data_IF_511667351539
#
_entry.id   IF_511667351539
#
_cell.length_a   1.000
_cell.length_b   1.000
_cell.length_c   1.000
_cell.angle_alpha   90.00
_cell.angle_beta   90.00
_cell.angle_gamma   90.00
#
_symmetry.space_group_name_H-M   'P 1'
#
loop_
_entity.id
_entity.type
_entity.pdbx_description
1 polymer ?
#
# COMPACT_ATOMS: atom_id res chain seq x y z
N UNK A 1 -0.69 22.99 -21.82
CA UNK A 1 -0.27 21.69 -22.24
C UNK A 1 1.77 21.85 -21.59
N UNK A 2 1.79 21.67 -20.77
CA UNK A 2 3.39 21.46 -20.17
C UNK A 2 4.04 20.53 -21.07
N UNK A 3 4.92 20.47 -21.66
CA UNK A 3 5.39 19.85 -22.82
C UNK A 3 6.76 19.35 -21.59
N UNK A 4 6.10 17.98 -20.96
CA UNK A 4 7.76 16.99 -20.07
C UNK A 4 8.47 16.69 -21.20
N UNK A 5 9.67 17.07 -20.45
CA UNK A 5 11.04 15.86 -21.18
C UNK A 5 10.33 14.54 -21.68
N UNK A 6 10.85 13.76 -22.76
CA UNK A 6 10.27 12.69 -22.92
C UNK A 6 11.48 11.33 -22.67
N UNK A 7 11.19 10.24 -21.80
CA UNK A 7 11.90 9.93 -20.97
C UNK A 7 12.54 9.20 -22.48
N UNK A 8 14.32 8.65 -22.05
CA UNK A 8 14.68 7.87 -23.31
C UNK A 8 14.92 6.32 -23.61
N UNK A 9 14.41 5.78 -22.35
CA UNK A 9 13.77 4.64 -22.04
C UNK A 9 12.91 4.25 -20.75
N UNK A 10 12.42 2.74 -20.86
CA UNK A 10 11.61 2.23 -20.03
C UNK A 10 11.92 2.92 -18.63
N UNK A 11 10.74 3.38 -17.88
CA UNK A 11 10.45 3.79 -16.19
C UNK A 11 11.42 2.83 -15.56
N UNK A 12 12.84 3.12 -14.65
CA UNK A 12 12.95 2.48 -13.68
C UNK A 12 12.61 1.89 -12.23
N UNK A 13 11.62 1.32 -12.21
CA UNK A 13 10.76 0.82 -11.14
C UNK A 13 11.27 0.07 -10.10
N UNK A 14 10.56 -0.18 -8.92
CA UNK A 14 10.80 -0.81 -7.94
C UNK A 14 9.64 -1.23 -7.68
N UNK A 15 9.63 -3.05 -7.26
CA UNK A 15 8.51 -3.63 -7.64
C UNK A 15 7.96 -3.51 -5.58
N UNK A 16 9.19 -3.94 -5.38
CA UNK A 16 8.61 -3.32 -3.64
C UNK A 16 9.00 -2.11 -3.13
N UNK A 17 8.72 -1.17 -3.72
CA UNK A 17 8.31 -0.21 -3.42
C UNK A 17 6.82 0.13 -4.02
N UNK A 18 6.44 -0.04 -4.90
CA UNK A 18 5.27 -0.18 -5.36
C UNK A 18 4.39 -1.31 -5.00
N UNK A 19 4.95 -2.33 -4.46
CA UNK A 19 4.10 -3.25 -3.12
C UNK A 19 3.54 -2.30 -2.34
N UNK A 20 4.83 -1.86 -1.52
CA UNK A 20 4.37 -0.84 -0.16
C UNK A 20 3.55 0.13 -0.38
N UNK A 21 3.34 0.74 -1.69
CA UNK A 21 2.38 2.30 -1.74
C UNK A 21 0.98 1.29 -1.89
N UNK A 22 0.31 0.34 -2.65
CA UNK A 22 -0.38 -0.29 -2.45
C UNK A 22 -0.89 -1.10 -1.78
N UNK A 23 -0.39 -1.57 -0.22
CA UNK A 23 -0.60 -1.76 0.74
C UNK A 23 -0.87 -0.69 1.66
N UNK A 24 -0.51 0.87 1.50
CA UNK A 24 -0.10 1.08 2.41
C UNK A 24 -1.50 2.20 1.99
N UNK A 25 -2.13 2.48 0.78
CA UNK A 25 -2.89 3.66 0.37
C UNK A 25 -4.38 3.23 1.24
N UNK A 26 -5.17 4.31 1.47
CA UNK A 26 -6.15 4.42 2.45
C UNK A 26 -6.59 5.51 2.26
N UNK A 27 -7.98 5.40 2.60
CA UNK A 27 -8.86 7.05 3.03
C UNK A 27 -7.92 7.95 3.45
N UNK A 28 -6.45 7.86 3.82
CA UNK A 28 -6.02 9.28 4.68
C UNK A 28 -4.93 9.57 3.74
N UNK A 29 -4.51 8.25 3.26
CA UNK A 29 -3.11 8.17 2.56
C UNK A 29 -3.49 7.95 0.75
N UNK A 30 -2.63 8.93 0.29
CA UNK A 30 -2.64 8.84 -1.58
C UNK A 30 -1.44 8.53 -1.71
N UNK A 31 -1.35 7.78 -3.08
CA UNK A 31 0.34 7.41 -3.52
C UNK A 31 0.07 7.88 -5.50
N UNK A 32 1.15 8.93 -5.79
CA UNK A 32 0.76 9.06 -7.40
C UNK A 32 2.16 8.28 -7.82
N UNK A 33 2.74 7.43 -8.91
CA UNK A 33 3.20 7.54 -9.73
C UNK A 33 3.05 8.70 -10.63
N UNK A 34 4.45 8.81 -10.67
CA UNK A 34 5.37 9.87 -12.21
C UNK A 34 5.28 8.66 -13.16
N UNK A 35 4.17 9.23 -14.24
CA UNK A 35 4.76 9.24 -15.91
C UNK A 35 5.82 9.33 -16.30
N UNK A 36 6.81 10.22 -15.95
CA UNK A 36 7.70 11.14 -16.69
C UNK A 36 8.57 10.26 -15.76
N UNK A 37 9.45 10.16 -14.72
CA UNK A 37 10.60 9.80 -14.30
C UNK A 37 10.31 8.87 -13.44
N UNK A 38 9.57 8.18 -13.23
CA UNK A 38 8.60 6.95 -12.30
C UNK A 38 8.79 7.44 -10.98
N UNK A 39 9.22 8.90 -9.97
CA UNK A 39 8.90 8.56 -8.73
C UNK A 39 7.69 8.17 -7.66
N UNK A 40 7.62 8.31 -6.82
CA UNK A 40 6.36 7.95 -6.11
C UNK A 40 6.55 9.30 -5.36
N UNK A 41 4.82 9.83 -5.03
CA UNK A 41 4.42 10.63 -4.23
C UNK A 41 3.69 9.83 -2.90
N UNK A 42 3.96 10.25 -1.52
CA UNK A 42 3.33 9.96 -0.56
C UNK A 42 2.73 11.04 -0.33
N UNK A 43 1.64 11.47 0.10
CA UNK A 43 0.22 12.22 0.40
C UNK A 43 -0.02 12.05 1.48
N UNK A 44 -0.58 12.55 2.32
CA UNK A 44 -0.97 11.69 3.86
C UNK A 44 -1.89 13.31 4.29
N UNK A 45 -3.01 13.02 4.74
CA UNK A 45 -3.62 14.11 5.38
C UNK A 45 -3.87 14.70 6.16
N UNK A 46 -2.71 13.92 7.10
CA UNK A 46 -1.81 14.76 8.87
C UNK A 46 -0.36 15.72 7.97
N UNK A 47 -0.17 15.75 6.71
CA UNK A 47 0.22 16.94 6.28
C UNK A 47 0.49 18.52 6.51
N UNK A 48 1.08 19.57 6.90
CA UNK A 48 0.42 20.85 6.81
C UNK A 48 -0.60 21.40 5.32
N UNK A 49 -2.07 21.91 5.93
CA UNK A 49 -2.36 22.32 4.93
C UNK A 49 -2.10 22.93 3.80
N UNK A 50 -1.25 24.33 4.05
CA UNK A 50 -0.61 24.70 2.85
C UNK A 50 0.41 24.09 2.18
N UNK A 51 0.83 23.35 2.62
CA UNK A 51 1.96 21.91 1.08
C UNK A 51 0.94 21.39 1.01
N UNK A 52 -0.03 20.37 1.56
CA UNK A 52 -0.84 19.61 0.57
C UNK A 52 -1.93 20.84 -0.23
N UNK A 53 -2.39 22.16 0.15
CA UNK A 53 -2.98 22.57 -0.88
C UNK A 53 -2.28 23.06 -2.49
N UNK A 54 -0.97 23.26 -1.92
CA UNK A 54 0.16 23.12 -3.65
C UNK A 54 0.31 21.97 -3.96
N UNK A 55 0.70 20.97 -3.34
CA UNK A 55 0.49 19.63 -4.23
C UNK A 55 -0.56 19.85 -4.78
N UNK A 56 -1.90 19.60 -4.05
CA UNK A 56 -2.74 19.33 -5.05
C UNK A 56 -3.07 20.03 -6.25
N UNK A 57 -2.38 21.64 -6.05
CA UNK A 57 -2.82 22.47 -6.94
C UNK A 57 -1.82 21.68 -8.46
N UNK A 58 -0.50 21.53 -7.81
CA UNK A 58 0.46 20.53 -9.09
C UNK A 58 0.24 19.66 -9.78
N UNK A 59 -0.62 18.51 -9.03
CA UNK A 59 -1.82 17.43 -9.08
C UNK A 59 -2.48 17.48 -10.40
N UNK A 60 -3.24 18.59 -10.04
CA UNK A 60 -4.64 19.49 -11.30
C UNK A 60 -4.23 19.99 -12.33
N UNK A 61 -3.36 20.90 -12.02
CA UNK A 61 -2.61 21.53 -13.15
C UNK A 61 -1.69 21.18 -14.07
N UNK A 62 -1.16 19.28 -13.65
CA UNK A 62 -0.64 18.30 -14.41
C UNK A 62 -0.99 17.03 -13.98
N UNK A 63 -2.07 17.14 -14.01
CA UNK A 63 -3.15 15.54 -13.80
C UNK A 63 -2.86 14.22 -15.46
N UNK A 64 -1.95 14.51 -16.41
CA UNK A 64 -1.40 13.90 -17.37
C UNK A 64 -0.41 13.14 -17.16
N UNK A 65 0.44 13.68 -15.93
CA UNK A 65 1.62 13.30 -15.54
C UNK A 65 1.47 12.35 -14.04
N UNK A 66 0.60 12.39 -13.18
CA UNK A 66 0.65 11.86 -12.36
C UNK A 66 -0.80 10.73 -12.10
N UNK A 67 -0.35 9.33 -11.93
CA UNK A 67 -1.07 8.27 -11.59
C UNK A 67 -1.69 7.75 -10.28
N UNK A 68 -2.72 8.04 -9.66
CA UNK A 68 -2.92 7.61 -8.56
C UNK A 68 -2.80 5.60 -8.31
N UNK A 69 -2.01 5.39 -7.49
CA UNK A 69 -2.20 4.12 -7.09
C UNK A 69 -3.44 3.71 -6.54
N UNK A 70 -3.99 2.48 -7.09
CA UNK A 70 -5.25 1.94 -6.25
C UNK A 70 -5.04 1.73 -4.81
N UNK A 71 -5.86 1.58 -4.31
CA UNK A 71 -6.05 1.27 -2.85
C UNK A 71 -6.25 -0.40 -2.97
N UNK A 72 -5.90 -1.71 -2.43
CA UNK A 72 -6.53 -2.92 -2.40
C UNK A 72 -8.26 -2.43 -1.42
N UNK A 73 -8.98 -2.53 -2.32
CA UNK A 73 -10.50 -3.20 -1.56
C UNK A 73 -10.44 -3.92 -0.54
N UNK A 74 -11.54 -4.12 0.49
CA UNK A 74 -11.58 -5.19 1.55
C UNK A 74 -11.66 -6.20 0.61
N UNK A 75 -12.77 -5.92 -0.43
CA UNK A 75 -12.75 -7.83 -1.20
C UNK A 75 -11.50 -7.92 -1.45
N UNK A 76 -10.74 -7.18 -2.29
CA UNK A 76 -9.40 -7.73 -2.96
C UNK A 76 -8.38 -8.38 -1.94
N UNK A 77 -8.11 -7.33 -0.66
CA UNK A 77 -7.69 -8.19 0.72
C UNK A 77 -7.85 -9.58 0.82
N UNK A 78 -9.36 -9.29 0.98
CA UNK A 78 -9.96 -10.74 1.44
C UNK A 78 -10.07 -11.92 0.42
N UNK A 79 -9.87 -11.47 -0.94
CA UNK A 79 -9.19 -12.72 -1.94
C UNK A 79 -8.50 -13.39 -1.94
N UNK A 80 -7.23 -12.41 -1.34
CA UNK A 80 -5.66 -12.60 -1.46
C UNK A 80 -5.54 -13.56 -0.50
N UNK A 81 -6.14 -13.27 0.50
CA UNK A 81 -6.12 -13.85 1.83
C UNK A 81 -6.78 -15.79 1.38
N UNK A 82 -7.84 -15.66 1.01
CA UNK A 82 -8.73 -16.91 0.64
C UNK A 82 -8.07 -17.50 -0.37
N UNK A 83 -7.36 -16.94 -1.71
CA UNK A 83 -6.29 -17.50 -2.25
C UNK A 83 -5.34 -17.85 -1.81
N UNK A 84 -4.55 -17.63 -0.61
CA UNK A 84 -3.51 -18.29 -0.20
C UNK A 84 -3.97 -19.06 0.82
N UNK A 85 -5.10 -19.08 1.42
CA UNK A 85 -5.13 -20.41 2.13
C UNK A 85 -5.73 -21.54 1.12
N UNK A 86 -6.29 -21.00 0.81
CA UNK A 86 -6.64 -22.71 -0.61
C UNK A 86 -5.98 -23.38 -1.32
N UNK A 87 -4.71 -22.76 -1.73
CA UNK A 87 -2.98 -22.66 -3.01
C UNK A 87 -2.20 -22.98 -2.11
N UNK A 88 -2.15 -22.46 -0.62
CA UNK A 88 -0.82 -23.03 -0.35
C UNK A 88 -0.84 -23.54 1.24
N UNK A 89 -1.78 -23.75 1.99
CA UNK A 89 -2.06 -24.69 3.41
C UNK A 89 -2.89 -25.97 3.08
N UNK A 90 -1.72 -26.37 3.19
CA UNK A 90 -2.44 -28.17 3.36
C UNK A 90 -2.83 -28.98 4.34
N UNK A 91 -2.17 -28.21 5.49
CA UNK A 91 -2.81 -29.13 6.75
C UNK A 91 -4.01 -28.37 6.75
N UNK A 92 -5.20 -29.11 7.31
CA UNK A 92 -6.59 -29.55 7.33
C UNK A 92 -7.01 -28.33 8.07
N UNK A 93 -6.45 -28.27 9.57
CA UNK A 93 -6.52 -28.06 10.89
C UNK A 93 -6.51 -26.58 10.94
N UNK A 94 -5.11 -25.99 10.52
CA UNK A 94 -4.68 -24.47 10.26
C UNK A 94 -5.81 -24.11 9.04
N UNK A 95 -5.64 -24.74 7.83
CA UNK A 95 -6.65 -23.98 6.33
C UNK A 95 -8.18 -23.98 7.35
N UNK A 96 -8.78 -24.70 8.23
CA UNK A 96 -10.21 -24.50 8.68
C UNK A 96 -9.75 -23.27 9.39
N UNK A 97 -8.38 -23.04 10.42
CA UNK A 97 -8.56 -21.85 11.38
C UNK A 97 -8.72 -20.65 10.18
N UNK A 98 -7.95 -20.50 9.72
CA UNK A 98 -7.23 -19.21 8.94
C UNK A 98 -8.56 -19.00 7.82
N UNK A 99 -9.28 -20.01 7.53
CA UNK A 99 -10.80 -19.74 6.75
C UNK A 99 -11.96 -18.99 7.34
N UNK A 100 -11.82 -19.66 9.01
CA UNK A 100 -12.71 -19.18 10.04
C UNK A 100 -12.07 -17.20 10.56
N UNK A 101 -10.97 -17.17 10.26
CA UNK A 101 -10.42 -15.97 10.39
C UNK A 101 -10.36 -14.56 9.51
N UNK A 102 -10.66 -15.36 8.17
CA UNK A 102 -10.69 -14.42 7.11
C UNK A 102 -12.40 -14.21 6.78
N UNK A 103 -13.03 -14.85 7.48
CA UNK A 103 -14.67 -14.59 7.57
C UNK A 103 -14.65 -13.19 8.69
N UNK A 104 -14.01 -13.09 9.80
CA UNK A 104 -14.07 -12.30 10.73
C UNK A 104 -14.16 -10.81 10.19
N UNK A 105 -14.32 -9.99 11.10
CA UNK A 105 -14.42 -8.38 11.25
C UNK A 105 -13.34 -7.57 10.85
N UNK A 106 -12.17 -7.70 11.54
CA UNK A 106 -10.79 -7.66 11.59
C UNK A 106 -9.99 -8.97 11.05
N UNK A 107 -10.40 -9.11 9.76
CA UNK A 107 -9.72 -10.64 8.91
C UNK A 107 -8.62 -10.55 8.47
N UNK A 108 -7.59 -8.84 8.13
CA UNK A 108 -6.21 -9.18 7.91
C UNK A 108 -5.29 -8.60 9.37
N UNK A 109 -5.89 -8.02 10.33
CA UNK A 109 -5.06 -8.35 11.67
C UNK A 109 -5.12 -9.79 12.10
N UNK A 110 -6.07 -10.21 12.25
CA UNK A 110 -5.94 -11.52 12.67
C UNK A 110 -5.52 -12.46 11.65
N UNK A 111 -5.73 -12.18 10.73
CA UNK A 111 -4.91 -13.54 9.50
C UNK A 111 -3.05 -13.50 9.80
N UNK A 112 -2.72 -11.98 10.25
CA UNK A 112 -1.25 -12.22 10.10
C UNK A 112 -1.06 -12.68 11.48
N UNK A 113 -1.37 -11.86 12.93
CA UNK A 113 -1.18 -12.15 13.72
C UNK A 113 -1.23 -14.24 13.70
N UNK A 114 -1.76 -14.63 13.52
CA UNK A 114 -2.48 -16.19 12.94
C UNK A 114 -0.88 -16.78 12.42
N UNK A 115 -0.90 -16.37 11.39
CA UNK A 115 0.21 -16.39 10.56
C UNK A 115 1.66 -16.24 10.70
N UNK A 116 1.62 -15.23 12.25
CA UNK A 116 3.40 -15.14 12.79
C UNK A 116 3.60 -16.00 13.80
N UNK A 117 2.73 -17.19 13.93
CA UNK A 117 2.44 -18.17 14.90
C UNK A 117 2.76 -19.07 14.06
N UNK A 118 3.09 -18.97 13.11
CA UNK A 118 3.28 -20.36 12.19
C UNK A 118 4.55 -19.93 11.15
N UNK A 119 5.18 -20.39 11.38
CA UNK A 119 6.35 -19.68 10.71
C UNK A 119 6.81 -20.43 9.43
N UNK A 120 6.38 -21.34 8.87
CA UNK A 120 6.62 -22.46 7.28
C UNK A 120 5.28 -21.53 6.77
N UNK A 121 4.03 -21.33 7.14
CA UNK A 121 2.93 -20.62 6.54
C UNK A 121 3.32 -19.33 5.94
N UNK A 122 4.26 -18.60 6.82
CA UNK A 122 4.80 -16.98 6.75
C UNK A 122 5.36 -16.90 5.88
N UNK A 123 6.22 -17.93 5.50
CA UNK A 123 7.25 -18.18 4.57
C UNK A 123 6.53 -18.03 3.19
N UNK A 124 5.76 -19.45 3.29
CA UNK A 124 4.74 -19.64 2.34
C UNK A 124 3.76 -18.03 1.58
N UNK A 125 3.60 -17.39 2.81
CA UNK A 125 2.76 -15.97 2.66
C UNK A 125 3.34 -14.99 2.20
N UNK A 126 4.91 -14.95 2.59
CA UNK A 126 5.55 -13.76 2.02
C UNK A 126 6.07 -14.47 0.28
N UNK A 127 6.06 -15.13 -0.12
CA UNK A 127 6.41 -15.63 -1.06
C UNK A 127 5.12 -15.21 -1.95
N UNK A 128 3.88 -15.77 -1.67
CA UNK A 128 2.60 -15.56 -2.11
C UNK A 128 2.49 -15.00 -2.40
N UNK A 129 2.81 -13.58 -1.47
CA UNK A 129 2.08 -12.32 -1.32
C UNK A 129 2.72 -11.53 -2.70
N UNK A 130 4.15 -11.18 -2.58
CA UNK A 130 4.90 -11.05 -3.87
C UNK A 130 5.01 -11.38 -4.97
N UNK A 131 4.60 -12.58 -4.82
CA UNK A 131 4.00 -13.30 -6.87
C UNK A 131 2.81 -12.31 -7.09
N UNK A 132 1.92 -12.38 -6.20
CA UNK A 132 0.41 -12.29 -6.46
C UNK A 132 0.41 -10.21 -6.46
N UNK A 133 1.66 -9.77 -5.82
CA UNK A 133 1.32 -8.22 -5.66
C UNK A 133 1.89 -7.79 -7.31
N UNK A 134 3.30 -8.45 -7.07
CA UNK A 134 3.96 -8.33 -8.33
C UNK A 134 2.94 -8.55 -10.01
N UNK A 135 2.03 -9.36 -9.90
CA UNK A 135 1.66 -9.48 -10.77
C UNK A 135 0.09 -8.30 -10.90
N UNK A 136 -0.38 -8.32 -10.28
CA UNK A 136 -1.02 -6.92 -9.76
C UNK A 136 -0.25 -5.51 -10.05
N UNK A 137 0.56 -5.33 -10.12
CA UNK A 137 1.24 -4.30 -10.55
C UNK A 137 1.52 -3.77 -11.72
N UNK A 138 1.95 -5.25 -11.83
CA UNK A 138 2.38 -4.73 -13.57
C UNK A 138 0.98 -4.86 -14.76
N UNK A 139 0.07 -5.65 -14.07
CA UNK A 139 -1.33 -5.83 -14.57
C UNK A 139 -2.33 -4.12 -14.63
N UNK A 140 -1.89 -3.39 -13.19
CA UNK A 140 -2.00 -1.86 -13.28
C UNK A 140 -1.54 -1.01 -14.35
N UNK A 141 -0.05 -1.37 -14.03
CA UNK A 141 0.93 -0.56 -15.02
C UNK A 141 0.51 -0.48 -16.49
N UNK A 142 0.24 -2.19 -16.94
CA UNK A 142 -0.48 -1.94 -18.45
C UNK A 142 -1.85 -1.22 -18.58
N UNK A 143 -2.27 -1.43 -17.72
CA UNK A 143 -4.18 -0.46 -18.19
C UNK A 143 -3.30 1.08 -18.13
N UNK A 144 -2.47 1.47 -17.28
CA UNK A 144 -2.41 2.78 -17.22
C UNK A 144 -1.21 2.96 -18.67
N UNK A 145 -1.21 1.55 -19.06
CA UNK A 145 0.19 2.66 -20.29
C UNK A 145 1.65 2.76 -20.10
N UNK A 146 1.86 2.40 -18.78
CA UNK A 146 3.18 2.83 -18.46
C UNK A 146 4.73 1.78 -18.95
N UNK A 147 5.29 2.20 -19.71
CA UNK A 147 6.67 1.72 -20.01
C UNK A 147 7.87 1.33 -19.31
N UNK A 148 8.02 0.34 -18.60
CA UNK A 148 8.66 0.40 -17.60
C UNK A 148 8.93 -1.01 -17.59
N UNK A 149 10.55 -1.18 -16.64
CA UNK A 149 11.32 -2.44 -16.11
C UNK A 149 10.79 -2.27 -14.92
N UNK A 150 11.66 -3.70 -13.87
CA UNK A 150 11.44 -3.55 -12.47
C UNK A 150 13.30 -3.55 -12.48
N UNK A 151 13.73 -2.74 -11.56
CA UNK A 151 14.88 -2.62 -11.21
C UNK A 151 15.58 -4.09 -10.41
N UNK A 152 15.35 -4.83 -10.30
CA UNK A 152 15.12 -6.06 -9.26
C UNK A 152 15.17 -7.05 -10.45
N UNK A 153 14.81 -6.78 -11.73
CA UNK A 153 15.13 -7.84 -12.86
C UNK A 153 16.21 -7.65 -13.55
N UNK A 154 16.67 -6.52 -13.30
CA UNK A 154 17.85 -6.11 -14.38
C UNK A 154 19.46 -7.03 -13.84
N UNK A 155 20.28 -7.37 -14.57
CA UNK A 155 21.56 -7.48 -14.17
C UNK A 155 22.13 -6.41 -14.76
N UNK A 156 22.52 -4.90 -14.19
CA UNK A 156 23.54 -4.08 -14.98
C UNK A 156 23.94 -3.92 -13.20
N UNK A 157 25.37 -3.22 -13.60
CA UNK A 157 26.01 -2.45 -12.31
C UNK A 157 25.48 -1.66 -11.90
N UNK A 158 25.34 -1.29 -10.17
CA UNK A 158 24.73 -0.29 -10.00
C UNK A 158 25.31 0.86 -10.67
N UNK A 159 26.62 1.18 -10.87
CA UNK A 159 26.87 2.29 -11.69
C UNK A 159 26.40 2.58 -13.06
N UNK A 160 26.01 1.65 -13.86
CA UNK A 160 25.00 1.79 -15.08
C UNK A 160 23.78 1.59 -14.45
N UNK A 161 23.06 1.40 -13.63
CA UNK A 161 21.70 1.96 -13.11
C UNK A 161 21.75 2.94 -12.72
N UNK A 162 22.51 3.61 -12.44
CA UNK A 162 22.88 5.26 -11.98
C UNK A 162 22.96 6.34 -12.79
N UNK A 163 23.86 5.64 -13.66
CA UNK A 163 23.78 6.53 -14.73
C UNK A 163 23.00 6.25 -15.89
N UNK A 164 22.15 5.74 -15.79
CA UNK A 164 20.53 5.33 -17.01
C UNK A 164 19.84 5.86 -16.49
N UNK A 165 19.31 6.65 -14.58
CA UNK A 165 18.41 7.32 -13.94
C UNK A 165 18.91 9.11 -14.62
N UNK A 166 20.83 9.81 -14.19
CA UNK A 166 20.83 10.59 -14.37
C UNK A 166 20.57 11.19 -15.88
N UNK A 167 21.05 9.98 -16.80
CA UNK A 167 20.86 10.65 -18.45
C UNK A 167 19.58 10.20 -18.89
N UNK A 168 18.30 9.87 -17.97
CA UNK A 168 16.91 9.45 -18.39
C UNK A 168 16.49 10.09 -19.40
N UNK A 169 16.94 11.36 -19.82
CA UNK A 169 16.31 12.48 -20.68
C UNK A 169 16.86 12.61 -21.92
N UNK A 170 18.24 12.11 -21.97
CA UNK A 170 19.72 12.91 -22.72
C UNK A 170 19.21 12.04 -23.82
N UNK A 171 19.02 12.85 -24.90
CA UNK A 171 18.68 11.26 -26.29
C UNK A 171 20.90 10.99 -26.96
N UNK A 172 21.29 11.37 -26.55
CA UNK A 172 22.71 11.30 -26.75
C UNK A 172 23.49 10.84 -25.63
N UNK A 173 23.97 9.96 -25.10
CA UNK A 173 24.63 8.80 -24.28
C UNK A 173 26.08 8.06 -25.05
N UNK A 174 26.81 7.58 -23.96
CA UNK A 174 27.94 7.05 -24.15
C UNK A 174 26.99 5.41 -25.14
N UNK A 175 27.94 4.73 -25.76
CA UNK A 175 27.83 3.71 -26.58
C UNK A 175 27.43 2.38 -25.23
N UNK A 176 27.85 2.51 -23.90
CA UNK A 176 27.69 1.61 -23.19
C UNK A 176 25.94 1.82 -22.71
N UNK A 177 25.56 3.15 -22.12
CA UNK A 177 24.66 3.42 -21.60
C UNK A 177 23.23 3.02 -23.50
N UNK A 178 24.05 3.40 -24.14
CA UNK A 178 22.99 2.68 -25.61
C UNK A 178 22.25 1.45 -25.92
N UNK A 179 23.20 0.74 -25.44
CA UNK A 179 23.08 -0.80 -25.44
C UNK A 179 22.30 -0.91 -24.29
N UNK A 180 22.69 -0.72 -22.76
CA UNK A 180 21.85 -1.01 -21.62
C UNK A 180 20.20 -0.25 -22.20
N UNK A 181 20.17 1.21 -22.94
CA UNK A 181 18.94 1.35 -23.01
C UNK A 181 17.84 0.52 -23.71
N UNK A 182 18.60 -0.48 -25.06
CA UNK A 182 18.09 -1.36 -25.82
C UNK A 182 17.70 -2.51 -25.09
N UNK A 183 19.12 -3.09 -24.18
CA UNK A 183 18.02 -4.14 -23.23
C UNK A 183 16.86 -4.23 -22.26
N UNK A 184 16.84 -3.05 -22.02
CA UNK A 184 15.92 -2.04 -21.44
C UNK A 184 14.26 -1.96 -21.83
N UNK A 185 14.57 -1.58 -23.23
CA UNK A 185 13.23 -1.50 -24.41
C UNK A 185 12.98 -3.43 -24.55
N UNK A 186 13.81 -4.24 -24.59
CA UNK A 186 13.80 -5.39 -24.90
C UNK A 186 12.68 -6.39 -23.80
N UNK A 187 13.41 -5.73 -22.79
CA UNK A 187 12.87 -6.39 -20.98
C UNK A 187 11.76 -5.64 -21.16
N UNK A 188 11.10 -4.55 -21.30
CA UNK A 188 10.17 -3.86 -21.12
C UNK A 188 8.85 -4.59 -22.02
N UNK A 189 9.24 -4.94 -23.05
CA UNK A 189 8.22 -5.52 -23.96
C UNK A 189 7.52 -7.21 -23.45
N UNK A 190 8.88 -7.76 -22.50
CA UNK A 190 8.64 -8.99 -21.55
C UNK A 190 7.44 -8.83 -21.02
N UNK A 191 7.20 -7.75 -19.97
CA UNK A 191 6.01 -7.45 -19.10
C UNK A 191 4.85 -7.21 -19.41
N UNK A 192 4.84 -7.08 -20.82
CA UNK A 192 3.79 -6.88 -21.86
C UNK A 192 3.16 -8.18 -22.45
N UNK A 193 3.67 -9.21 -22.20
CA UNK A 193 3.68 -10.49 -22.47
C UNK A 193 2.02 -11.44 -21.52
N UNK A 194 2.04 -12.39 -22.48
CA UNK A 194 0.94 -12.95 -21.22
C UNK A 194 1.36 -13.90 -20.40
N UNK A 195 2.79 -13.91 -20.43
CA UNK A 195 3.54 -14.85 -19.78
C UNK A 195 3.97 -13.92 -18.59
N UNK A 196 4.17 -12.44 -18.71
CA UNK A 196 4.16 -11.71 -16.92
C UNK A 196 3.43 -11.94 -16.21
N UNK A 197 1.60 -12.12 -16.65
CA UNK A 197 0.58 -12.06 -15.81
C UNK A 197 0.39 -13.59 -15.34
N UNK A 198 0.63 -14.45 -16.01
CA UNK A 198 0.42 -15.89 -16.26
C UNK A 198 2.21 -16.77 -15.98
N UNK A 199 2.83 -16.65 -15.14
CA UNK A 199 4.08 -17.55 -14.91
C UNK A 199 3.79 -18.80 -14.81
N UNK A 200 4.26 -19.62 -15.74
CA UNK A 200 3.60 -21.30 -15.83
C UNK A 200 5.16 -22.04 -15.77
N UNK A 201 5.37 -22.89 -14.89
CA UNK A 201 6.81 -23.45 -15.26
C UNK A 201 6.81 -24.05 -16.67
N UNK A 202 7.88 -24.03 -16.63
CA UNK A 202 8.36 -24.23 -18.25
C UNK A 202 7.52 -25.48 -18.56
N UNK A 203 7.02 -25.81 -19.63
CA UNK A 203 6.26 -27.32 -19.79
C UNK A 203 7.81 -28.17 -19.61
N UNK A 204 7.33 -29.15 -18.76
CA UNK A 204 7.81 -30.48 -19.10
C UNK A 204 9.45 -30.26 -17.97
N UNK A 205 9.45 -29.52 -17.00
CA UNK A 205 10.67 -29.82 -16.27
C UNK A 205 9.63 -29.06 -14.51
N UNK A 206 9.79 -30.13 -13.23
CA UNK A 206 8.81 -29.77 -12.46
C UNK A 206 9.36 -28.20 -11.64
N UNK A 207 8.98 -27.81 -11.28
CA UNK A 207 9.92 -26.41 -11.03
C UNK A 207 10.92 -26.40 -10.29
N UNK A 208 11.95 -25.98 -10.80
CA UNK A 208 13.18 -26.33 -10.32
C UNK A 208 13.23 -25.51 -8.92
N UNK A 209 13.39 -26.35 -7.89
CA UNK A 209 13.25 -25.72 -6.26
C UNK A 209 14.29 -24.07 -6.43
N UNK A 210 13.20 -23.39 -6.20
CA UNK A 210 13.61 -22.02 -6.69
C UNK A 210 14.63 -21.83 -5.82
N UNK A 211 16.08 -21.81 -6.66
CA UNK A 211 17.38 -22.00 -6.04
C UNK A 211 17.09 -20.53 -5.12
N UNK A 212 17.50 -20.54 -3.76
CA UNK A 212 16.99 -19.58 -2.72
C UNK A 212 18.02 -18.40 -3.59
N UNK A 213 17.75 -17.56 -4.40
CA UNK A 213 18.05 -16.24 -4.95
C UNK A 213 18.19 -15.43 -3.94
N UNK A 214 19.58 -15.96 -2.98
CA UNK A 214 20.02 -15.29 -1.85
C UNK A 214 21.07 -14.19 -2.73
N UNK A 215 21.04 -13.88 -4.30
CA UNK A 215 21.62 -13.03 -4.80
C UNK A 215 20.64 -11.52 -4.09
N UNK A 216 21.54 -10.51 -3.27
CA UNK A 216 20.87 -9.26 -2.77
C UNK A 216 21.07 -8.78 -4.35
N UNK A 217 19.78 -8.40 -4.42
CA UNK A 217 19.73 -7.26 -5.64
C UNK A 217 20.22 -6.22 -5.47
N UNK A 218 21.32 -5.88 -5.91
CA UNK A 218 22.15 -4.75 -5.87
C UNK A 218 21.37 -3.42 -6.37
N UNK A 219 20.84 -2.42 -5.24
CA UNK A 219 19.72 -1.48 -5.25
C UNK A 219 20.34 -0.12 -5.67
N UNK A 220 20.24 0.41 -6.75
CA UNK A 220 21.17 1.54 -6.99
C UNK A 220 20.37 2.84 -6.12
N UNK A 221 21.45 3.98 -6.11
CA UNK A 221 20.49 4.84 -5.43
C UNK A 221 19.18 5.78 -6.32
N UNK A 222 18.40 6.45 -5.26
CA UNK A 222 17.64 7.26 -6.02
C UNK A 222 17.90 8.22 -6.67
N UNK A 223 17.52 8.65 -7.71
CA UNK A 223 18.06 9.25 -8.33
C UNK A 223 17.08 10.44 -9.83
N UNK A 224 16.39 11.55 -9.00
CA UNK A 224 15.34 12.03 -9.67
C UNK A 224 15.96 13.51 -10.04
N UNK A 225 15.61 13.83 -11.34
CA UNK A 225 15.96 14.63 -12.13
C UNK A 225 14.89 16.06 -12.10
N UNK A 226 13.44 15.89 -12.17
CA UNK A 226 12.63 16.49 -12.97
C UNK A 226 11.50 16.79 -11.66
N UNK A 227 12.04 16.42 -10.39
CA UNK A 227 10.82 16.69 -9.37
C UNK A 227 10.40 18.29 -9.16
N UNK A 228 9.51 18.32 -9.10
CA UNK A 228 8.94 20.15 -8.88
C UNK A 228 9.30 20.01 -7.49
N UNK A 229 9.90 21.36 -7.10
CA UNK A 229 10.48 21.63 -6.17
C UNK A 229 9.46 21.77 -4.74
N UNK A 230 7.97 21.84 -5.26
CA UNK A 230 6.68 21.69 -4.35
C UNK A 230 6.65 20.43 -3.76
N UNK A 231 6.84 19.55 -4.74
CA UNK A 231 6.66 18.15 -4.37
C UNK A 231 7.84 17.25 -3.95
N UNK A 232 9.00 17.70 -3.55
CA UNK A 232 9.43 16.96 -3.27
C UNK A 232 9.81 16.85 -1.43
N UNK A 233 9.11 17.33 -0.61
CA UNK A 233 8.83 16.72 0.53
C UNK A 233 7.63 15.71 0.68
N UNK A 234 6.94 15.23 -0.62
CA UNK A 234 6.00 14.32 -1.08
C UNK A 234 6.66 12.66 -1.41
N UNK A 235 7.98 13.46 -1.25
CA UNK A 235 8.51 11.87 -2.08
C UNK A 235 8.55 10.73 -1.44
N UNK A 236 8.04 9.86 -1.84
CA UNK A 236 8.01 8.14 -0.77
C UNK A 236 9.32 7.38 -1.12
N UNK A 237 10.14 7.62 0.19
CA UNK A 237 11.80 7.13 -0.44
C UNK A 237 11.82 6.12 0.50
N UNK A 238 11.28 4.46 0.79
CA UNK A 238 11.28 4.06 1.92
C UNK A 238 12.56 3.14 1.37
N UNK A 239 13.68 2.73 2.59
CA UNK A 239 14.86 1.61 2.30
C UNK A 239 14.10 0.39 2.26
N UNK A 240 13.36 -0.15 1.11
CA UNK A 240 13.04 -1.79 1.15
C UNK A 240 14.07 -2.42 0.79
N UNK A 241 14.70 -3.14 1.11
CA UNK A 241 15.85 -4.13 0.87
C UNK A 241 15.16 -5.36 0.25
N UNK A 242 14.38 -6.16 1.21
CA UNK A 242 13.73 -7.35 1.29
C UNK A 242 12.48 -7.15 1.08
N UNK A 243 11.44 -8.36 0.65
CA UNK A 243 10.32 -8.80 0.45
C UNK A 243 10.44 -8.76 2.02
N UNK A 244 10.85 -9.46 3.16
CA UNK A 244 10.05 -9.63 4.74
C UNK A 244 10.64 -8.44 5.34
N UNK A 245 10.84 -7.09 4.44
CA UNK A 245 10.62 -6.11 5.24
C UNK A 245 9.33 -4.98 5.04
N UNK A 246 8.71 -5.71 3.63
CA UNK A 246 7.24 -5.25 3.80
C UNK A 246 6.23 -5.80 4.38
N UNK A 247 5.50 -5.32 5.12
CA UNK A 247 4.15 -5.51 5.87
C UNK A 247 3.24 -5.51 4.68
N UNK A 248 2.34 -6.47 5.40
CA UNK A 248 0.92 -6.87 4.46
C UNK A 248 0.18 -5.31 5.53
N UNK A 249 0.15 -4.67 6.64
CA UNK A 249 -0.42 -4.25 7.41
C UNK A 249 -0.54 -2.57 6.84
N UNK A 250 -1.74 -2.27 7.18
CA UNK A 250 -2.14 -0.90 6.63
C UNK A 250 -1.33 0.07 7.19
N UNK A 251 -1.21 -0.19 9.24
CA UNK A 251 -1.39 0.24 10.25
C UNK A 251 0.47 0.60 10.37
N UNK A 252 0.71 -0.85 10.65
CA UNK A 252 2.54 -1.00 10.73
C UNK A 252 3.30 -0.43 9.79
N UNK A 253 4.49 0.35 9.72
CA UNK A 253 5.38 0.44 8.54
C UNK A 253 6.61 -0.52 8.75
N UNK A 254 6.41 -1.47 9.86
CA UNK A 254 7.47 -2.22 9.85
C UNK A 254 7.36 -3.88 10.24
N UNK A 255 7.92 -4.97 10.14
CA UNK A 255 7.50 -6.20 10.51
C UNK A 255 7.59 -6.19 11.78
N UNK A 256 9.11 -5.71 12.52
CA UNK A 256 9.15 -5.10 13.48
C UNK A 256 7.89 -4.20 14.37
N UNK A 257 7.57 -3.46 13.97
CA UNK A 257 6.94 -2.63 14.67
C UNK A 257 5.34 -3.46 14.87
N UNK A 258 4.68 -4.05 13.46
CA UNK A 258 3.78 -5.14 14.36
C UNK A 258 4.36 -5.99 15.04
N UNK A 259 5.30 -6.73 15.24
CA UNK A 259 5.49 -7.34 16.27
C UNK A 259 5.45 -7.16 17.91
N UNK A 260 6.43 -5.72 17.52
CA UNK A 260 5.94 -5.32 19.40
C UNK A 260 4.62 -5.09 19.46
N UNK A 261 4.10 -4.28 18.82
CA UNK A 261 2.78 -4.58 18.91
C UNK A 261 1.65 -5.68 19.24
N UNK A 262 1.95 -6.66 18.63
CA UNK A 262 1.56 -8.44 18.98
C UNK A 262 2.44 -8.84 20.58
N UNK A 263 3.20 -8.62 20.91
CA UNK A 263 4.32 -8.82 21.67
C UNK A 263 3.44 -7.63 23.43
N UNK A 264 3.33 -6.57 22.93
CA UNK A 264 2.93 -5.49 23.85
C UNK A 264 1.39 -5.12 24.20
N UNK A 265 0.50 -6.26 23.54
CA UNK A 265 -0.84 -6.51 23.90
C UNK A 265 -1.79 -5.52 24.69
N UNK A 266 -2.19 -4.19 23.99
CA UNK A 266 -3.29 -3.33 24.95
C UNK A 266 -2.58 -2.19 25.18
N UNK A 267 -1.32 -2.11 25.77
CA UNK A 267 -0.50 -0.76 25.65
C UNK A 267 0.16 0.39 24.82
N UNK A 268 -0.15 -0.50 23.63
CA UNK A 268 0.75 0.00 22.50
C UNK A 268 -0.73 0.79 21.47
N UNK A 269 -1.19 0.17 21.36
CA UNK A 269 -2.27 0.73 20.87
C UNK A 269 -3.13 1.84 21.39
N UNK A 270 -3.63 2.01 23.11
CA UNK A 270 -3.77 3.21 23.43
C UNK A 270 -2.73 4.63 23.57
N UNK A 271 -1.38 3.89 23.35
CA UNK A 271 -0.21 4.91 22.97
C UNK A 271 0.03 5.14 21.64
N UNK A 272 -0.35 4.49 20.55
CA UNK A 272 -0.60 5.21 19.37
C UNK A 272 -2.30 5.91 18.86
N UNK A 273 -3.23 5.37 19.64
CA UNK A 273 -4.12 6.23 19.60
C UNK A 273 -4.20 7.43 20.59
N UNK A 274 -2.79 7.46 21.53
CA UNK A 274 -3.21 8.60 22.42
C UNK A 274 -2.01 9.62 21.89
N UNK A 275 -1.42 9.22 20.66
CA UNK A 275 -0.38 10.46 20.11
C UNK A 275 -1.38 10.42 19.21
N UNK A 276 -1.72 10.03 18.11
CA UNK A 276 -3.07 10.59 17.11
C UNK A 276 -4.02 11.24 17.38
N UNK A 277 -4.42 11.15 18.86
CA UNK A 277 -5.54 11.82 19.14
C UNK A 277 -4.98 13.35 19.91
N UNK A 278 -3.74 13.12 20.13
CA UNK A 278 -2.99 14.11 20.55
C UNK A 278 -2.50 15.20 19.54
N UNK A 279 -2.25 14.81 18.48
CA UNK A 279 -1.81 15.13 17.60
C UNK A 279 -3.52 15.84 16.89
N UNK A 280 -4.34 15.35 17.04
CA UNK A 280 -5.99 15.72 16.77
C UNK A 280 -6.38 16.83 17.97
N UNK A 281 -5.89 16.60 19.22
CA UNK A 281 -6.16 17.86 19.96
C UNK A 281 -5.34 18.68 19.85
N UNK A 282 -4.21 18.78 19.59
CA UNK A 282 -3.30 20.20 19.35
C UNK A 282 -3.67 20.71 17.92
N UNK A 283 -4.10 20.17 17.05
CA UNK A 283 -4.48 20.82 15.73
C UNK A 283 -5.96 21.22 15.96
N UNK A 284 -6.72 20.54 16.87
CA UNK A 284 -8.40 21.18 17.11
C UNK A 284 -7.99 22.48 18.22
N UNK A 285 -6.50 22.48 19.03
CA UNK A 285 -6.53 23.96 19.57
C UNK A 285 -5.98 25.01 18.55
N UNK A 286 -5.23 24.41 17.95
CA UNK A 286 -4.94 25.22 16.86
C UNK A 286 -5.72 26.14 16.11
N UNK A 287 -6.55 25.36 15.68
CA UNK A 287 -8.29 25.69 14.96
C UNK A 287 -9.02 26.80 16.05
N UNK A 288 -9.07 25.99 17.43
CA UNK A 288 -9.94 26.90 17.84
C UNK A 288 -9.26 28.35 18.53
N UNK A 289 -7.87 28.77 18.84
CA UNK A 289 -7.07 29.60 18.55
C UNK A 289 -7.06 30.55 17.91
N UNK A 290 -7.08 30.11 16.21
CA UNK A 290 -7.10 30.74 15.63
C UNK A 290 -8.87 31.08 14.78
N UNK A 291 -9.85 30.22 15.26
CA UNK A 291 -11.38 30.80 15.70
C UNK A 291 -11.51 31.85 16.68
N UNK A 292 -10.83 32.18 17.59
CA UNK A 292 -10.82 33.01 18.44
C UNK A 292 -11.83 32.53 19.71
N UNK A 293 -11.97 31.71 19.96
CA UNK A 293 -13.24 30.94 21.16
C UNK A 293 -12.28 30.69 22.57
N UNK A 294 -11.41 30.73 22.86
CA UNK A 294 -10.41 31.11 23.89
C UNK A 294 -10.66 32.42 24.35
N UNK A 295 -11.35 33.31 24.29
CA UNK A 295 -11.91 34.35 25.32
C UNK A 295 -13.01 33.67 26.33
N UNK A 296 -12.43 33.24 27.63
CA UNK A 296 -12.76 33.95 28.79
C UNK A 296 -13.73 34.85 28.98
N UNK A 297 -14.97 34.46 29.05
CA UNK A 297 -16.43 35.80 29.23
C UNK A 297 -18.02 35.29 29.05
N UNK A 298 -18.34 34.89 30.11
CA UNK A 298 -19.51 34.90 30.31
C UNK A 298 -20.90 34.20 29.94
N UNK A 299 -21.21 33.24 30.89
CA UNK A 299 -22.42 32.75 30.67
C UNK A 299 -23.47 33.35 30.33
N UNK A 300 -23.87 33.26 28.97
CA UNK A 300 -25.14 33.80 28.10
C UNK A 300 -25.53 32.79 27.54
N UNK A 301 -27.19 32.54 28.63
CA UNK A 301 -27.99 31.88 28.36
C UNK A 301 -28.60 31.07 26.76
N UNK A 302 -27.81 30.59 26.25
CA UNK A 302 -28.15 29.33 25.27
C UNK A 302 -29.21 28.07 25.60
N UNK A 303 -29.46 27.97 26.91
CA UNK A 303 -30.39 26.65 27.11
C UNK A 303 -31.94 27.92 27.82
N UNK A 304 -32.48 28.39 26.99
CA UNK A 304 -33.69 29.06 27.28
C UNK A 304 -34.69 28.65 26.04
N UNK A 305 -35.12 27.27 25.67
CA UNK A 305 -35.66 26.85 24.38
C UNK A 305 -36.51 25.67 25.48
N UNK A 306 -37.70 26.21 25.53
CA UNK A 306 -38.90 25.56 25.77
C UNK A 306 -39.31 24.60 24.79
N UNK A 307 -38.81 23.29 24.84
CA UNK A 307 -39.40 22.23 24.02
C UNK A 307 -40.26 21.37 24.73
N UNK A 308 -41.76 21.69 24.24
CA UNK A 308 -42.99 21.40 24.64
C UNK A 308 -43.06 19.74 24.62
N UNK A 309 -43.29 19.08 25.78
CA UNK A 309 -43.38 17.78 26.46
C UNK A 309 -44.65 17.19 25.01
N UNK A 310 -44.61 16.76 24.00
CA UNK A 310 -45.37 15.26 23.06
C UNK A 310 -45.28 13.95 23.34
N UNK A 311 -45.63 13.69 23.96
CA UNK A 311 -45.55 12.55 24.51
C UNK A 311 -46.42 11.38 23.43
N UNK A 312 -44.90 10.58 22.98
CA UNK A 312 -45.72 8.98 22.44
C UNK A 312 -45.17 7.96 22.71
N UNK A 313 -46.11 7.61 23.47
CA UNK A 313 -46.42 5.87 24.45
C UNK A 313 -45.89 4.63 22.90
N UNK A 314 -44.38 3.83 22.97
CA UNK A 314 -44.20 3.40 22.55
C UNK A 314 -44.81 1.79 23.42
N UNK A 315 -45.53 1.35 23.49
CA UNK A 315 -46.35 -0.20 24.27
C UNK A 315 -45.20 -1.67 23.88
N UNK A 316 -44.80 -2.10 24.76
CA UNK A 316 -44.01 -3.14 24.33
C UNK A 316 -44.58 -4.04 24.19
N UNK A 317 -43.94 -5.02 23.30
CA UNK A 317 -44.34 -6.16 22.55
C UNK A 317 -44.06 -7.65 23.03
N UNK A 318 -44.90 -8.42 24.43
CA UNK A 318 -44.26 -9.61 24.89
C UNK A 318 -44.16 -10.56 24.00
N UNK A 319 -43.52 -11.18 24.04
CA UNK A 319 -42.84 -12.32 24.10
C UNK A 319 -44.26 -13.90 23.84
N UNK A 320 -43.74 -14.64 22.75
CA UNK A 320 -44.51 -15.92 22.62
C UNK A 320 -43.42 -17.20 22.86
N UNK A 321 -43.34 -17.83 24.07
CA UNK A 321 -42.90 -18.83 23.86
C UNK A 321 -43.58 -20.21 23.23
N UNK A 322 -43.63 -20.64 22.68
CA UNK A 322 -43.70 -22.55 22.07
C UNK A 322 -42.57 -23.18 21.80
N UNK A 323 -42.43 -24.06 22.07
CA UNK A 323 -43.50 -25.08 23.12
C UNK A 323 -42.79 -26.27 22.26
N UNK A 324 -41.97 -27.54 22.09
CA UNK A 324 -41.94 -28.55 22.10
C UNK A 324 -42.56 -29.33 21.49
N UNK A 325 -42.09 -30.19 20.58
CA UNK A 325 -42.26 -32.00 20.08
C UNK A 325 -41.36 -32.29 20.00
N UNK A 326 -41.35 -33.42 21.24
CA UNK A 326 -40.69 -34.69 21.10
C UNK A 326 -41.47 -36.19 21.11
N UNK A 327 -41.84 -36.84 19.91
CA UNK A 327 -42.15 -37.95 19.14
C UNK A 327 -41.22 -39.12 19.36
N UNK A 328 -41.10 -40.18 20.12
CA UNK A 328 -40.34 -41.49 20.32
C UNK A 328 -40.86 -41.76 18.95
N UNK A 329 -39.47 -43.37 18.30
CA UNK A 329 -39.45 -44.02 17.97
C UNK A 329 -38.48 -45.11 18.59
#
# INVERSE_FOLDING_TARGET
>A
MTTYPVPQNPLLLRVLRLMDAFSKSDDERDFYLDRVEGFIFYIDLDKDQEDLDKIYQELEENADRYCLIPKLTFYEIKKIMETFVNEKIYDIDTKEKFLEIVQSKNAREQFLEFLYDHETEQEKWQQFYVERSRIRIIEWLRNNQFQFVFEEDLDFSKHILEQLKVHLFDAKVSKELTQARQLLLNKSKVYYSNEALNPRPKRGRPPKQSAKVEAETTISSDIYTKVPSVARRFLFLPEITSPSSLTFSEKFDTEEEFLAHLRGGGRLEDQLNLAKFSERFDSLRELSAKLGYDSDGETGDFFDEEYDDEEEEIKPKKTTKRGRKKSRS
#
